data_IF_112386756404
#
_entry.id   IF_112386756404
#
_cell.length_a   1.000
_cell.length_b   1.000
_cell.length_c   1.000
_cell.angle_alpha   90.00
_cell.angle_beta   90.00
_cell.angle_gamma   90.00
#
_symmetry.space_group_name_H-M   'P 1'
#
loop_
_entity.id
_entity.type
_entity.pdbx_description
1 polymer ?
#
# COMPACT_ATOMS: atom_id res chain seq x y z
N UNK A 1 -7.55 -26.96 15.68
CA UNK A 1 -6.88 -27.52 15.12
C UNK A 1 -8.91 -27.81 14.27
N UNK A 2 -9.11 -27.16 12.93
CA UNK A 2 -10.42 -27.49 12.42
C UNK A 2 -9.92 -26.81 10.71
N UNK A 3 -9.01 -27.35 9.93
CA UNK A 3 -9.71 -26.45 8.55
C UNK A 3 -10.56 -26.71 7.92
N UNK A 4 -11.70 -25.30 7.71
CA UNK A 4 -12.86 -25.77 7.07
C UNK A 4 -12.61 -25.25 5.65
N UNK A 5 -12.41 -26.73 4.78
CA UNK A 5 -12.66 -26.61 3.70
C UNK A 5 -13.87 -26.02 3.11
N UNK A 6 -13.90 -24.99 2.18
CA UNK A 6 -14.93 -24.60 1.28
C UNK A 6 -14.69 -23.86 0.34
N UNK A 7 -15.22 -25.16 -0.78
CA UNK A 7 -14.80 -24.95 -2.03
C UNK A 7 -15.71 -24.18 -2.96
N UNK A 8 -15.39 -22.61 -3.37
CA UNK A 8 -16.03 -22.14 -4.10
C UNK A 8 -15.19 -22.21 -5.77
N UNK A 9 -15.93 -22.22 -6.78
CA UNK A 9 -15.72 -22.45 -7.77
C UNK A 9 -14.20 -21.73 -8.32
N UNK A 10 -13.18 -22.72 -8.59
CA UNK A 10 -12.30 -22.73 -9.88
C UNK A 10 -10.98 -21.51 -9.46
N UNK A 11 -10.55 -20.74 -7.94
CA UNK A 11 -8.67 -20.44 -8.63
C UNK A 11 -8.70 -20.88 -7.41
N UNK A 12 -7.37 -21.34 -7.26
CA UNK A 12 -6.50 -21.39 -5.83
C UNK A 12 -5.67 -19.85 -5.31
N UNK A 13 -6.51 -19.68 -4.54
CA UNK A 13 -6.09 -18.54 -3.78
C UNK A 13 -4.86 -19.15 -2.62
N UNK A 14 -3.54 -19.38 -2.92
CA UNK A 14 -2.77 -19.14 -2.25
C UNK A 14 -2.29 -18.46 -1.28
N UNK A 15 -3.40 -18.55 0.31
CA UNK A 15 -3.24 -17.62 1.32
C UNK A 15 -1.99 -18.29 2.24
N UNK A 16 -0.86 -17.40 2.44
CA UNK A 16 0.16 -17.69 2.85
C UNK A 16 -0.59 -18.02 4.59
N UNK A 17 -0.22 -19.07 5.07
CA UNK A 17 -0.58 -18.99 6.56
C UNK A 17 0.02 -18.00 7.33
N UNK A 18 -0.73 -17.36 8.61
CA UNK A 18 -0.57 -16.23 9.36
C UNK A 18 1.13 -16.36 9.73
N UNK A 19 1.47 -18.08 10.04
CA UNK A 19 2.04 -18.51 10.67
C UNK A 19 3.86 -18.74 10.25
N UNK A 20 4.23 -18.05 8.61
CA UNK A 20 5.42 -18.08 8.35
C UNK A 20 6.28 -17.15 8.04
N UNK A 21 5.87 -15.83 8.65
CA UNK A 21 7.24 -15.22 9.50
C UNK A 21 7.88 -14.93 10.61
N UNK A 22 6.96 -15.98 11.65
CA UNK A 22 7.36 -16.00 13.12
C UNK A 22 8.49 -17.17 12.84
N UNK A 23 7.98 -18.55 11.97
CA UNK A 23 9.33 -19.82 11.68
C UNK A 23 10.53 -19.04 10.86
N UNK A 24 10.32 -18.38 10.29
CA UNK A 24 11.67 -17.68 9.59
C UNK A 24 12.80 -17.12 10.10
N UNK A 25 12.47 -16.56 11.72
CA UNK A 25 13.59 -16.05 12.58
C UNK A 25 13.59 -16.89 13.90
N UNK A 26 12.90 -18.03 14.08
CA UNK A 26 13.50 -18.86 15.31
C UNK A 26 14.59 -19.32 15.59
N UNK A 27 15.59 -19.37 14.17
CA UNK A 27 16.75 -20.11 14.18
C UNK A 27 18.00 -18.88 14.26
N UNK A 28 18.31 -17.25 14.45
CA UNK A 28 18.97 -16.94 13.74
C UNK A 28 19.88 -16.06 15.44
N UNK A 29 19.59 -16.84 16.17
CA UNK A 29 20.37 -15.80 17.51
C UNK A 29 21.90 -15.60 17.46
N UNK A 30 22.79 -16.11 16.78
CA UNK A 30 24.12 -15.91 16.85
C UNK A 30 24.93 -15.02 15.56
N UNK A 31 23.87 -14.35 14.53
CA UNK A 31 24.43 -13.84 12.90
C UNK A 31 23.98 -12.21 13.00
N UNK A 32 23.52 -11.98 14.35
CA UNK A 32 22.77 -10.07 14.33
C UNK A 32 23.78 -9.65 14.31
N UNK A 33 24.82 -8.73 14.44
CA UNK A 33 25.73 -7.49 14.67
C UNK A 33 26.25 -7.12 13.18
N UNK A 34 27.08 -7.73 12.48
CA UNK A 34 27.36 -7.73 11.53
C UNK A 34 26.19 -7.73 10.16
N UNK A 35 25.65 -8.05 10.12
CA UNK A 35 24.20 -8.09 9.57
C UNK A 35 23.38 -6.63 9.52
N UNK A 36 22.64 -6.49 10.89
CA UNK A 36 22.38 -5.25 11.40
C UNK A 36 23.45 -4.16 10.66
N UNK A 37 24.05 -3.83 10.74
CA UNK A 37 25.19 -2.45 10.00
C UNK A 37 25.27 -2.65 8.69
N UNK A 38 24.92 -3.71 7.83
CA UNK A 38 24.87 -3.86 6.15
C UNK A 38 23.31 -3.29 5.86
N UNK A 39 22.46 -3.71 6.51
CA UNK A 39 21.18 -3.65 6.52
C UNK A 39 20.49 -2.20 6.50
N UNK A 40 21.21 -1.70 7.85
CA UNK A 40 20.91 -0.28 8.06
C UNK A 40 22.06 0.38 6.75
N UNK A 41 23.24 0.43 5.99
CA UNK A 41 23.77 1.16 5.06
C UNK A 41 22.80 0.89 3.67
N UNK A 42 22.62 -0.53 3.26
CA UNK A 42 21.26 -0.37 2.76
C UNK A 42 20.28 0.69 2.62
N UNK A 43 20.01 0.42 4.10
CA UNK A 43 18.38 1.31 4.37
C UNK A 43 18.61 2.53 4.06
N UNK A 44 20.08 3.27 4.29
CA UNK A 44 20.32 4.39 4.70
C UNK A 44 20.85 5.02 2.87
N UNK A 45 21.50 4.56 2.44
CA UNK A 45 21.87 4.69 1.38
C UNK A 45 21.41 3.96 -0.16
N UNK A 46 20.65 2.88 0.20
CA UNK A 46 20.01 2.40 -1.60
C UNK A 46 18.54 2.87 -1.55
N UNK A 47 18.11 3.36 -0.40
CA UNK A 47 16.47 3.49 -0.50
C UNK A 47 16.68 5.14 0.29
N UNK A 48 17.52 5.39 -0.09
CA UNK A 48 17.07 7.05 0.76
C UNK A 48 16.52 7.38 2.20
N UNK A 49 16.84 5.98 2.77
CA UNK A 49 16.01 6.21 4.19
C UNK A 49 16.87 7.59 5.13
N UNK A 50 17.81 8.02 4.80
CA UNK A 50 17.88 9.44 5.56
C UNK A 50 16.89 10.60 5.41
N UNK A 51 16.25 10.61 4.34
CA UNK A 51 15.22 11.57 3.96
C UNK A 51 14.02 10.87 4.75
N UNK A 52 13.87 10.01 5.36
CA UNK A 52 12.80 9.31 5.83
C UNK A 52 13.20 9.47 7.38
N UNK A 53 13.93 9.98 7.77
CA UNK A 53 13.95 10.75 9.42
C UNK A 53 13.83 11.62 9.88
N UNK A 54 13.65 12.89 8.88
CA UNK A 54 13.13 14.19 8.93
C UNK A 54 11.53 13.63 8.72
N UNK A 55 11.08 13.24 7.40
CA UNK A 55 9.65 13.10 7.06
C UNK A 55 8.70 11.82 7.25
N UNK A 56 8.38 11.84 8.89
CA UNK A 56 7.36 10.54 8.83
C UNK A 56 5.76 9.99 7.91
N UNK A 57 5.77 11.29 7.23
CA UNK A 57 4.48 11.47 6.57
C UNK A 57 3.54 9.98 6.96
N UNK A 58 3.40 10.52 8.47
CA UNK A 58 2.27 9.17 9.73
C UNK A 58 1.22 10.50 9.93
N UNK A 59 0.05 9.80 9.31
CA UNK A 59 -0.97 10.48 9.14
C UNK A 59 -2.48 9.44 10.08
N UNK A 60 -3.66 9.57 10.72
CA UNK A 60 -4.56 9.16 11.54
C UNK A 60 -5.53 8.86 10.04
N UNK A 61 -5.77 7.98 9.56
CA UNK A 61 -7.10 7.71 8.78
C UNK A 61 -8.30 7.86 9.49
N UNK A 62 -8.57 6.76 10.46
CA UNK A 62 -9.43 6.64 11.25
C UNK A 62 -8.84 6.30 13.03
N UNK A 63 -9.45 5.56 14.07
CA UNK A 63 -9.50 4.87 14.95
C UNK A 63 -8.53 3.95 14.86
N UNK A 64 -9.03 2.84 13.54
CA UNK A 64 -8.41 1.39 13.23
C UNK A 64 -7.48 1.21 12.45
N UNK A 65 -7.11 2.95 11.48
CA UNK A 65 -6.39 2.99 10.17
C UNK A 65 -5.33 4.03 10.28
N UNK A 66 -3.92 4.06 10.31
CA UNK A 66 -2.82 4.85 10.16
C UNK A 66 -2.40 4.82 8.61
N UNK A 67 -1.63 5.93 8.33
CA UNK A 67 -0.83 5.44 7.13
C UNK A 67 0.63 6.23 7.35
N UNK A 68 1.51 5.63 6.91
CA UNK A 68 2.82 6.08 7.09
C UNK A 68 4.14 5.88 5.72
N UNK A 69 4.84 6.28 6.35
CA UNK A 69 5.91 5.78 5.27
C UNK A 69 6.92 4.67 5.90
N UNK A 70 8.06 3.95 4.93
CA UNK A 70 8.14 2.73 5.97
C UNK A 70 8.82 3.07 7.30
N UNK A 71 8.64 2.57 8.07
CA UNK A 71 9.04 2.79 9.45
C UNK A 71 10.35 1.98 9.68
N UNK A 72 11.11 3.15 10.73
CA UNK A 72 12.48 2.41 11.24
C UNK A 72 12.03 1.16 12.29
N UNK A 73 12.91 0.30 13.08
CA UNK A 73 12.46 -0.16 14.27
C UNK A 73 12.23 0.63 15.06
N UNK A 74 12.85 1.88 15.51
CA UNK A 74 12.30 2.56 16.51
C UNK A 74 11.04 3.38 16.42
N UNK A 75 10.45 3.53 15.03
CA UNK A 75 9.20 4.29 14.88
C UNK A 75 8.23 2.39 14.83
N UNK A 76 8.92 1.51 14.66
CA UNK A 76 7.75 -0.01 15.18
C UNK A 76 7.45 0.07 16.81
N UNK A 77 8.58 0.31 17.12
CA UNK A 77 8.47 0.01 18.81
C UNK A 77 7.35 1.67 19.09
N UNK A 78 7.25 2.78 18.38
CA UNK A 78 6.37 3.78 18.90
C UNK A 78 4.83 3.16 18.56
N UNK A 79 4.72 2.46 17.23
CA UNK A 79 3.33 2.16 16.96
C UNK A 79 2.64 1.19 17.66
N UNK A 80 3.61 0.06 18.44
CA UNK A 80 3.44 -0.76 19.24
C UNK A 80 3.06 -0.40 20.26
N UNK A 81 3.53 1.30 21.14
CA UNK A 81 3.05 1.83 22.18
C UNK A 81 2.03 2.50 22.06
N UNK A 82 1.80 2.60 20.96
CA UNK A 82 0.06 3.82 20.54
C UNK A 82 -0.79 2.29 19.83
N UNK A 83 -0.52 1.20 20.49
CA UNK A 83 -1.72 0.20 20.31
C UNK A 83 -1.97 -0.21 18.60
N UNK A 84 -0.93 0.06 18.01
CA UNK A 84 -0.87 -0.86 16.52
C UNK A 84 -0.36 -2.06 16.73
N UNK A 85 -1.54 -3.43 16.50
CA UNK A 85 -1.15 -4.10 16.58
C UNK A 85 -1.30 -4.90 14.71
N UNK A 86 -0.94 -4.20 13.82
CA UNK A 86 -0.47 -4.84 12.47
C UNK A 86 -0.28 -3.58 11.74
N UNK A 87 0.79 -4.31 11.17
CA UNK A 87 1.70 -3.18 10.03
C UNK A 87 1.26 -4.07 8.98
N UNK A 88 0.97 -3.26 7.88
CA UNK A 88 0.73 -3.59 6.55
C UNK A 88 1.80 -2.69 5.91
N UNK A 89 2.92 -3.65 5.03
CA UNK A 89 3.82 -3.34 4.27
C UNK A 89 3.05 -3.24 2.84
N UNK A 90 2.72 -2.21 2.10
CA UNK A 90 2.03 -2.21 0.63
C UNK A 90 3.51 -2.38 -0.50
N UNK A 91 4.66 -2.71 0.38
CA UNK A 91 5.66 -3.17 -0.79
C UNK A 91 6.17 -4.68 -1.45
N UNK A 92 5.05 -5.37 -0.42
CA UNK A 92 5.42 -7.12 -0.46
C UNK A 92 6.19 -7.33 0.00
N UNK A 93 6.55 -8.85 0.24
CA UNK A 93 8.12 -9.52 1.23
C UNK A 93 8.92 -8.97 0.24
N UNK A 94 10.32 -8.75 0.60
CA UNK A 94 11.32 -8.37 0.00
C UNK A 94 12.49 -8.79 1.04
N UNK A 95 13.58 -9.29 0.16
CA UNK A 95 14.68 -9.73 0.95
C UNK A 95 16.09 -8.07 0.52
N UNK A 96 15.20 -7.25 1.08
CA UNK A 96 15.92 -6.20 1.28
C UNK A 96 16.49 -5.67 2.96
N UNK A 97 17.62 -5.31 3.52
CA UNK A 97 17.64 -4.53 4.79
C UNK A 97 16.58 -3.81 5.02
N UNK A 98 15.61 -3.30 4.55
CA UNK A 98 14.89 -2.21 5.01
C UNK A 98 13.68 -3.01 5.62
N UNK A 99 13.07 -4.42 4.86
CA UNK A 99 12.20 -5.23 5.07
C UNK A 99 12.73 -6.28 6.43
N UNK A 100 13.73 -6.69 6.34
CA UNK A 100 14.35 -7.39 7.45
C UNK A 100 14.45 -6.75 8.41
N UNK A 101 15.28 -5.48 8.68
CA UNK A 101 15.22 -4.50 10.02
C UNK A 101 13.21 -4.55 10.18
N UNK A 102 12.22 -3.96 9.66
CA UNK A 102 11.46 -3.78 9.76
C UNK A 102 10.38 -5.25 10.30
N UNK A 103 10.74 -6.50 9.72
CA UNK A 103 10.16 -7.85 10.34
C UNK A 103 10.95 -8.04 11.56
N UNK A 104 12.32 -7.96 11.79
CA UNK A 104 12.47 -7.79 13.50
C UNK A 104 11.51 -7.33 14.18
N UNK A 105 12.18 -5.67 14.01
CA UNK A 105 10.98 -5.03 14.89
C UNK A 105 10.03 -5.40 15.46
N UNK A 106 9.21 -5.60 14.37
CA UNK A 106 7.93 -6.10 14.16
C UNK A 106 7.44 -7.85 15.63
N UNK A 107 8.55 -8.46 15.06
CA UNK A 107 8.86 -9.30 16.01
C UNK A 107 8.99 -8.87 17.44
N UNK A 108 10.03 -8.30 17.24
CA UNK A 108 10.60 -7.50 18.87
C UNK A 108 9.61 -7.47 19.39
N UNK A 109 8.67 -6.28 18.67
CA UNK A 109 7.71 -5.42 19.80
C UNK A 109 6.21 -5.93 19.42
N UNK A 110 6.14 -7.45 19.24
CA UNK A 110 4.58 -8.03 19.14
C UNK A 110 3.83 -7.13 18.38
N UNK A 111 4.36 -6.80 16.99
CA UNK A 111 3.22 -6.24 16.01
C UNK A 111 3.53 -7.48 15.14
N UNK A 112 1.75 -7.52 14.76
CA UNK A 112 1.84 -8.43 13.09
C UNK A 112 2.49 -7.99 12.19
N UNK A 113 3.30 -8.22 11.11
CA UNK A 113 3.53 -7.84 9.81
C UNK A 113 2.87 -8.78 9.10
N UNK A 114 2.21 -7.67 7.92
CA UNK A 114 1.40 -7.90 6.54
C UNK A 114 2.01 -7.67 5.86
N UNK A 115 2.36 -8.68 4.36
CA UNK A 115 2.67 -8.03 3.42
C UNK A 115 1.94 -8.20 2.60
N UNK A 116 1.67 -6.92 1.32
CA UNK A 116 0.52 -6.91 0.36
C UNK A 116 1.48 -5.74 -0.74
N UNK A 117 1.25 -6.25 -2.01
CA UNK A 117 1.59 -5.60 -2.83
C UNK A 117 0.78 -5.11 -3.97
N UNK A 118 1.25 -3.92 -3.73
CA UNK A 118 0.32 -2.45 -4.30
C UNK A 118 1.52 -1.96 -5.53
N UNK A 119 0.79 -1.41 -6.32
CA UNK A 119 1.66 -0.96 -7.20
C UNK A 119 0.90 0.76 -7.27
N UNK A 120 2.30 1.27 -7.78
CA UNK A 120 1.73 2.77 -7.78
C UNK A 120 2.14 3.33 -9.46
N UNK A 121 2.27 2.96 -10.29
CA UNK A 121 2.99 3.19 -11.96
C UNK A 121 1.73 2.25 -13.24
N UNK A 122 0.98 1.51 -12.21
CA UNK A 122 0.13 0.53 -13.17
C UNK A 122 -1.59 0.99 -12.53
N UNK A 123 -1.96 0.77 -13.52
CA UNK A 123 -3.68 0.67 -13.23
C UNK A 123 -3.96 -0.44 -12.16
N UNK A 124 -4.51 -0.14 -10.86
CA UNK A 124 -5.02 -1.42 -9.94
C UNK A 124 -6.23 -2.13 -10.35
N UNK A 125 -5.31 -3.82 -10.63
CA UNK A 125 -5.92 -4.73 -11.45
C UNK A 125 -7.17 -5.47 -10.47
N UNK A 126 -7.88 -6.01 -10.74
CA UNK A 126 -9.33 -6.55 -10.59
C UNK A 126 -8.89 -7.65 -8.88
N UNK A 127 -7.93 -8.24 -9.24
CA UNK A 127 -7.45 -8.97 -8.22
C UNK A 127 -6.69 -8.20 -6.61
N UNK A 128 -6.20 -7.34 -7.45
CA UNK A 128 -5.44 -6.74 -6.09
C UNK A 128 -6.36 -5.61 -5.42
N UNK A 129 -7.40 -5.37 -5.63
CA UNK A 129 -8.50 -4.40 -5.29
C UNK A 129 -9.62 -5.43 -4.46
N UNK A 130 -9.51 -6.65 -5.11
CA UNK A 130 -10.48 -7.84 -3.76
C UNK A 130 -9.48 -8.66 -3.21
N UNK A 131 -8.37 -8.81 -3.33
CA UNK A 131 -7.16 -8.79 -2.23
C UNK A 131 -7.25 -7.63 -1.23
N UNK A 132 -7.19 -6.04 -1.33
CA UNK A 132 -7.54 -5.09 -0.68
C UNK A 132 -8.95 -5.17 0.08
N UNK A 133 -9.71 -5.77 0.17
CA UNK A 133 -10.97 -5.96 0.61
C UNK A 133 -10.74 -7.09 0.80
N UNK A 134 -10.03 -8.13 1.04
CA UNK A 134 -10.47 -9.34 1.97
C UNK A 134 -8.94 -8.80 3.27
N UNK A 135 -8.47 -8.68 2.99
CA UNK A 135 -6.82 -7.77 3.88
C UNK A 135 -7.72 -6.83 4.64
N UNK A 136 -8.75 -6.15 4.53
CA UNK A 136 -9.19 -5.25 5.44
C UNK A 136 -10.35 -5.67 6.12
N UNK A 137 -10.98 -6.79 5.57
CA UNK A 137 -11.93 -7.87 6.41
C UNK A 137 -11.29 -8.59 7.45
N UNK A 138 -9.76 -9.25 7.16
CA UNK A 138 -9.18 -9.63 8.07
C UNK A 138 -8.28 -8.69 9.18
N UNK A 139 -8.45 -7.62 9.41
CA UNK A 139 -7.54 -6.66 10.10
C UNK A 139 -8.14 -6.80 11.35
N UNK A 140 -8.06 -7.33 12.55
CA UNK A 140 -9.02 -7.04 13.54
C UNK A 140 -8.92 -5.82 14.48
N UNK A 141 -7.13 -4.63 14.18
CA UNK A 141 -7.33 -4.00 15.40
C UNK A 141 -6.15 -2.49 14.69
N UNK A 142 -5.86 -1.85 15.53
CA UNK A 142 -5.60 -0.90 15.05
C UNK A 142 -3.90 -0.84 14.53
N UNK A 143 -4.03 -0.56 12.85
CA UNK A 143 -3.68 -1.16 11.96
C UNK A 143 -2.56 0.40 11.43
N UNK A 144 -1.53 -0.22 10.42
CA UNK A 144 -0.26 1.19 9.67
C UNK A 144 -0.25 0.70 8.94
N UNK A 145 -0.55 1.36 7.57
CA UNK A 145 0.20 0.91 6.38
C UNK A 145 0.88 1.99 6.00
N UNK A 146 2.00 1.24 5.34
CA UNK A 146 2.92 1.83 4.56
C UNK A 146 3.42 1.36 3.71
N UNK A 147 3.91 2.44 2.55
CA UNK A 147 4.66 2.20 1.41
C UNK A 147 5.98 2.66 1.83
N UNK A 148 7.15 2.98 0.62
CA UNK A 148 8.61 3.72 0.44
C UNK A 148 8.26 5.03 0.79
N UNK A 149 7.20 5.92 0.79
CA UNK A 149 7.28 7.39 1.18
C UNK A 149 6.08 8.12 1.53
N UNK A 150 5.16 7.04 1.58
CA UNK A 150 3.55 6.87 2.28
C UNK A 150 2.78 8.09 1.53
N UNK A 151 3.05 8.38 0.06
CA UNK A 151 2.62 8.97 -0.66
C UNK A 151 1.38 7.74 -1.97
N UNK A 152 1.74 7.57 -2.88
CA UNK A 152 1.29 6.74 -3.73
C UNK A 152 0.38 5.55 -3.22
N UNK A 153 1.17 4.64 -3.03
CA UNK A 153 0.66 3.06 -3.03
C UNK A 153 -0.30 3.05 -1.56
N UNK A 154 0.34 3.91 -0.31
CA UNK A 154 -0.39 4.26 0.80
C UNK A 154 -1.59 5.04 0.13
N UNK A 155 -1.56 6.02 -0.28
CA UNK A 155 -2.82 6.71 -0.64
C UNK A 155 -3.90 6.20 -1.25
N UNK A 156 -3.45 4.86 -2.12
CA UNK A 156 -4.21 4.00 -3.25
C UNK A 156 -5.12 3.07 -2.15
N UNK A 157 -4.11 2.87 -0.89
CA UNK A 157 -4.91 1.65 -0.18
C UNK A 157 -5.76 2.47 0.59
N UNK A 158 -5.43 3.70 1.33
CA UNK A 158 -5.90 3.91 1.97
C UNK A 158 -7.70 4.85 1.71
N UNK A 159 -7.65 5.09 0.08
CA UNK A 159 -8.43 5.45 -0.60
C UNK A 159 -9.62 4.32 -0.66
N UNK A 160 -8.74 3.27 -0.92
CA UNK A 160 -9.58 1.84 -1.10
C UNK A 160 -9.81 1.31 0.23
N UNK A 161 -9.63 1.65 1.13
CA UNK A 161 -9.90 1.76 2.66
C UNK A 161 -11.31 2.24 2.82
N UNK A 162 -11.36 3.26 3.08
CA UNK A 162 -12.34 4.22 2.96
C UNK A 162 -13.92 4.01 2.25
N UNK A 163 -13.13 3.65 0.85
CA UNK A 163 -14.46 3.14 0.26
C UNK A 163 -14.87 1.68 0.07
N UNK A 164 -13.87 1.05 0.27
CA UNK A 164 -14.60 -0.15 0.40
C UNK A 164 -14.89 -0.81 1.78
N UNK A 165 -14.07 -0.40 2.89
CA UNK A 165 -14.41 -0.95 4.13
C UNK A 165 -14.99 0.02 5.04
N UNK A 166 -14.73 1.70 4.69
CA UNK A 166 -15.80 2.20 5.54
C UNK A 166 -17.17 2.73 4.98
N UNK A 167 -17.17 1.72 3.26
CA UNK A 167 -18.31 2.44 2.29
C UNK A 167 -18.38 4.65 2.48
N UNK A 168 -17.08 4.65 2.27
CA UNK A 168 -17.46 6.57 1.92
C UNK A 168 -17.83 6.25 0.34
N UNK A 169 -17.99 7.98 0.29
CA UNK A 169 -17.93 8.00 -1.05
C UNK A 169 -16.98 8.79 -1.74
N UNK A 170 -16.75 8.25 -2.74
CA UNK A 170 -15.29 8.35 -3.93
C UNK A 170 -14.73 9.70 -3.56
N UNK A 171 -15.58 10.43 -3.89
CA UNK A 171 -14.88 12.17 -3.59
C UNK A 171 -14.21 12.26 -2.46
N UNK A 172 -14.35 11.47 -1.66
CA UNK A 172 -13.94 11.39 0.14
C UNK A 172 -12.61 10.67 -0.12
N UNK A 173 -12.71 9.50 0.02
CA UNK A 173 -12.05 8.51 -0.47
C UNK A 173 -10.75 9.11 -0.76
N UNK A 174 -10.47 9.16 -2.49
CA UNK A 174 -9.58 9.88 -3.08
C UNK A 174 -8.78 11.23 -2.40
N UNK A 175 -9.39 11.86 -1.35
CA UNK A 175 -9.14 12.53 -1.23
C UNK A 175 -7.01 12.11 -0.07
N UNK A 176 -7.10 10.85 0.22
CA UNK A 176 -5.98 10.16 0.60
C UNK A 176 -4.50 9.91 -0.81
N UNK A 177 -5.23 10.64 -2.04
CA UNK A 177 -3.99 10.59 -3.25
C UNK A 177 -3.78 12.38 -2.98
N UNK A 178 -4.09 13.16 -2.00
CA UNK A 178 -3.68 14.55 -1.69
C UNK A 178 -1.62 14.71 -1.62
N UNK A 179 -1.46 15.94 -2.19
CA UNK A 179 -0.09 16.63 -2.41
C UNK A 179 -0.04 16.90 -0.53
N UNK A 180 -0.37 16.46 0.01
CA UNK A 180 0.16 16.72 1.49
C UNK A 180 0.44 15.59 2.48
N UNK A 181 0.32 14.63 1.26
CA UNK A 181 0.85 13.04 1.71
C UNK A 181 2.18 12.85 0.56
N UNK A 182 2.57 14.08 -0.37
CA UNK A 182 3.62 13.73 -0.89
C UNK A 182 3.20 12.84 -2.33
N UNK A 183 1.71 12.90 -2.33
CA UNK A 183 0.76 12.43 -4.02
C UNK A 183 1.62 13.97 -4.84
N UNK A 184 1.51 13.16 -6.28
CA UNK A 184 1.46 14.54 -7.39
C UNK A 184 0.91 13.76 -8.72
N UNK A 185 -0.70 14.12 -8.79
CA UNK A 185 -1.29 13.91 -9.61
C UNK A 185 -1.00 13.69 -11.18
N UNK A 186 -0.19 14.94 -11.54
CA UNK A 186 0.55 15.47 -12.98
C UNK A 186 1.86 14.08 -13.15
N UNK A 187 2.60 13.31 -12.38
CA UNK A 187 2.93 12.05 -12.27
C UNK A 187 2.80 11.02 -12.87
N UNK A 188 3.29 10.26 -13.34
CA UNK A 188 3.02 8.83 -13.41
C UNK A 188 1.81 8.08 -12.72
N UNK A 189 2.14 8.73 -11.48
CA UNK A 189 1.21 7.63 -10.25
C UNK A 189 -0.22 8.67 -10.04
N UNK A 190 -0.16 9.48 -10.89
CA UNK A 190 -1.83 10.14 -11.48
C UNK A 190 -2.66 9.05 -11.99
N UNK A 191 -2.06 8.43 -12.69
CA UNK A 191 -3.17 6.54 -12.82
C UNK A 191 -3.84 6.40 -11.88
N UNK A 192 -3.31 6.64 -9.97
CA UNK A 192 -4.73 6.13 -9.28
C UNK A 192 -5.47 7.02 -9.06
N UNK A 193 -5.22 8.72 -9.26
CA UNK A 193 -6.42 9.47 -9.42
C UNK A 193 -7.31 9.14 -10.41
N UNK A 194 -6.63 8.77 -11.29
CA UNK A 194 -7.96 8.27 -12.57
C UNK A 194 -8.46 6.75 -12.61
N UNK A 195 -8.06 6.07 -11.46
CA UNK A 195 -9.06 5.10 -11.29
C UNK A 195 -9.93 5.52 -10.65
N UNK A 196 -10.12 6.17 -9.42
CA UNK A 196 -11.06 6.87 -8.55
C UNK A 196 -11.92 7.74 -9.32
N UNK A 197 -11.40 8.71 -10.31
CA UNK A 197 -11.61 9.85 -11.46
C UNK A 197 -13.02 8.67 -12.60
N UNK A 198 -12.50 7.36 -12.49
CA UNK A 198 -13.01 6.54 -13.48
C UNK A 198 -14.34 5.92 -12.89
N UNK A 199 -14.66 5.72 -11.53
CA UNK A 199 -15.48 5.15 -10.85
C UNK A 199 -16.53 6.50 -10.75
N UNK A 200 -16.19 7.41 -10.43
CA UNK A 200 -16.89 8.85 -9.40
C UNK A 200 -18.40 8.78 -10.45
N UNK A 201 -18.22 9.12 -12.44
CA UNK A 201 -19.47 9.23 -12.14
C UNK A 201 -20.46 8.07 -12.07
N UNK A 202 -20.16 7.14 -12.17
CA UNK A 202 -20.84 5.17 -12.15
C UNK A 202 -21.83 5.68 -10.90
N UNK A 203 -20.66 6.00 -9.66
CA UNK A 203 -21.25 6.08 -8.25
C UNK A 203 -22.03 7.40 -7.79
N UNK A 204 -22.12 8.05 -8.65
CA UNK A 204 -23.14 9.18 -9.12
C UNK A 204 -24.86 8.85 -9.55
N UNK A 205 -24.60 8.18 -10.48
CA UNK A 205 -25.55 7.23 -10.98
C UNK A 205 -26.09 5.80 -9.89
N UNK A 206 -25.79 5.84 -8.65
CA UNK A 206 -26.16 4.57 -7.81
C UNK A 206 -25.26 3.44 -8.09
N UNK A 207 -24.13 3.18 -8.94
CA UNK A 207 -23.37 2.27 -9.33
C UNK A 207 -22.28 1.58 -7.64
N UNK A 208 -22.88 0.22 -7.55
CA UNK A 208 -22.01 0.22 -6.93
C UNK A 208 -20.20 0.17 -7.14
N UNK A 209 -19.78 0.15 -6.27
CA UNK A 209 -18.03 -0.10 -6.56
C UNK A 209 -17.44 -1.16 -7.27
N UNK A 210 -17.99 -2.45 -6.43
CA UNK A 210 -17.60 -3.77 -7.17
C UNK A 210 -18.59 -4.23 -8.44
N UNK A 211 -19.60 -3.36 -8.41
CA UNK A 211 -20.34 -3.62 -9.91
C UNK A 211 -19.95 -3.01 -10.98
N UNK A 212 -19.37 -2.06 -10.93
CA UNK A 212 -18.65 -1.33 -11.82
C UNK A 212 -17.19 -1.64 -12.02
N UNK A 213 -16.69 -2.45 -10.88
CA UNK A 213 -15.11 -3.02 -11.12
C UNK A 213 -15.07 -4.44 -12.11
N UNK A 214 -16.62 -4.87 -11.87
CA UNK A 214 -16.49 -6.72 -12.44
C UNK A 214 -17.05 -6.29 -13.96
N UNK A 215 -18.16 -5.08 -14.11
CA UNK A 215 -18.52 -4.71 -15.75
C UNK A 215 -18.14 -3.98 -16.34
N UNK A 216 -17.64 -2.96 -16.07
CA UNK A 216 -16.91 -1.57 -16.59
C UNK A 216 -15.90 -1.28 -16.69
N UNK A 217 -15.07 -1.62 -15.18
CA UNK A 217 -13.54 -1.76 -15.60
C UNK A 217 -12.28 -2.51 -16.16
N UNK A 218 -11.93 -1.67 -16.31
CA UNK A 218 -10.67 -2.20 -17.66
C UNK A 218 -9.43 -1.68 -17.03
N UNK A 219 -8.49 -2.41 -16.49
CA UNK A 219 -6.84 -1.76 -15.91
C UNK A 219 -6.34 -1.43 -17.48
N UNK A 220 -6.55 -2.46 -18.44
CA UNK A 220 -5.30 -1.79 -19.81
C UNK A 220 -6.23 -0.63 -20.30
N UNK A 221 -7.35 -0.66 -20.48
CA UNK A 221 -8.11 1.06 -21.02
C UNK A 221 -8.02 1.69 -20.51
N UNK A 222 -7.56 1.50 -18.84
CA UNK A 222 -7.67 2.96 -17.93
C UNK A 222 -5.92 3.75 -18.26
N UNK A 223 -4.69 1.96 -17.81
CA UNK A 223 -3.61 2.70 -18.44
C UNK A 223 -3.46 3.02 -19.66
N UNK A 224 -3.61 2.94 -20.99
CA UNK A 224 -3.51 3.26 -22.11
C UNK A 224 -3.98 4.56 -22.33
N UNK A 225 -5.38 4.57 -21.97
CA UNK A 225 -5.89 5.96 -21.83
C UNK A 225 -5.32 7.12 -21.18
N UNK A 226 -4.88 7.03 -20.18
CA UNK A 226 -3.88 7.45 -19.13
C UNK A 226 -2.54 7.86 -19.96
N UNK A 227 -1.87 7.20 -20.53
CA UNK A 227 -0.54 6.95 -21.09
C UNK A 227 -0.46 7.79 -22.02
N UNK A 228 -1.42 7.60 -23.30
CA UNK A 228 -1.79 8.41 -24.38
C UNK A 228 -1.91 9.78 -23.94
N UNK A 229 -3.00 10.60 -23.45
CA UNK A 229 -2.87 11.95 -22.45
C UNK A 229 -1.71 12.93 -21.94
N UNK A 230 -1.11 11.58 -21.39
CA UNK A 230 0.08 12.16 -21.07
C UNK A 230 1.53 12.36 -22.17
N UNK A 231 0.98 11.40 -22.83
CA UNK A 231 2.33 12.32 -24.24
C UNK A 231 1.85 13.33 -25.17
N UNK A 232 0.70 13.25 -25.42
CA UNK A 232 0.05 14.55 -25.98
C UNK A 232 0.11 15.87 -25.57
N UNK A 233 0.05 15.49 -24.10
CA UNK A 233 0.24 17.06 -23.68
C UNK A 233 2.01 17.50 -23.62
N UNK A 234 2.34 16.57 -23.54
CA UNK A 234 4.44 16.11 -23.37
C UNK A 234 4.52 17.04 -25.00
N UNK A 235 3.88 16.60 -26.00
CA UNK A 235 4.06 17.25 -27.20
C UNK A 235 3.48 18.62 -27.40
N UNK A 236 2.51 18.88 -26.91
CA UNK A 236 1.82 20.52 -26.41
C UNK A 236 3.11 21.17 -26.01
N UNK A 237 3.92 20.57 -24.75
CA UNK A 237 4.77 21.66 -23.74
C UNK A 237 6.19 21.52 -24.53
N UNK A 238 6.09 20.82 -25.79
CA UNK A 238 7.46 20.65 -26.25
C UNK A 238 7.29 21.60 -27.39
N UNK A 239 5.94 21.95 -28.08
CA UNK A 239 6.26 22.97 -29.54
C UNK A 239 5.77 24.21 -28.67
N UNK A 240 5.02 24.30 -27.33
CA UNK A 240 5.46 25.72 -27.10
C UNK A 240 6.65 26.29 -26.53
N UNK A 241 7.26 25.46 -26.05
CA UNK A 241 8.76 25.90 -25.42
C UNK A 241 9.98 26.15 -27.23
N UNK A 242 9.14 25.70 -28.03
CA UNK A 242 9.95 26.25 -29.25
C UNK A 242 9.58 27.73 -29.95
N UNK A 243 8.80 28.05 -29.68
CA UNK A 243 8.70 29.61 -29.53
C UNK A 243 8.74 30.31 -28.76
#
# INVERSE_FOLDING_TARGET
>A
LLVVNQRLKGTFIFMPSLDSTQDRFAGSEHKGVRRGVRDWTELMLKDHGFLRLYWHNLHRIDEMMWRSNQPSPSRVKQAAKRGIKTIINLRGSRDDGGWQLEAEACVTYGVTLVDFTARSRAAPTKEMVYGARDLFATVTGPSLMHCKSGADRAGLMSALYLLIHKQMPVAVAREQLAFKYGHVKQAKTGLLDAFFDAYEPFEANGMAFFDWLDNVYDPDILQNSFMSRGWANRLVDDILRRE
#
